data_IF_843731428210
#
_entry.id   IF_843731428210
#
_cell.length_a   1.000
_cell.length_b   1.000
_cell.length_c   1.000
_cell.angle_alpha   90.00
_cell.angle_beta   90.00
_cell.angle_gamma   90.00
#
_symmetry.space_group_name_H-M   'P 1'
#
loop_
_entity.id
_entity.type
_entity.pdbx_description
1 polymer ?
#
# COMPACT_ATOMS: atom_id res chain seq x y z
N UNK A 1 1.08 -13.21 -26.09
CA UNK A 1 2.04 -12.75 -25.76
C UNK A 1 2.82 -12.56 -24.36
N UNK A 2 4.06 -12.98 -24.55
CA UNK A 2 4.55 -12.89 -23.20
C UNK A 2 5.12 -11.34 -22.39
N UNK A 3 5.45 -11.43 -21.42
CA UNK A 3 4.74 -10.45 -20.33
C UNK A 3 6.88 -9.84 -20.81
N UNK A 4 7.19 -8.41 -20.71
CA UNK A 4 8.55 -8.16 -20.67
C UNK A 4 7.98 -6.78 -20.13
N UNK A 5 8.96 -5.77 -20.33
CA UNK A 5 8.94 -4.26 -19.31
C UNK A 5 8.36 -3.24 -20.26
N UNK A 6 8.09 -3.68 -21.62
CA UNK A 6 7.39 -2.70 -21.98
C UNK A 6 5.43 -3.00 -21.77
N UNK A 7 4.86 -3.95 -21.14
CA UNK A 7 3.47 -4.48 -21.55
C UNK A 7 3.05 -3.88 -20.26
N UNK A 8 1.69 -3.40 -20.71
CA UNK A 8 0.80 -3.42 -19.65
C UNK A 8 0.30 -5.31 -19.56
N UNK A 9 -0.06 -5.10 -18.02
CA UNK A 9 -1.11 -6.54 -17.56
C UNK A 9 -2.05 -5.95 -16.45
N UNK A 10 -3.00 -7.05 -16.90
CA UNK A 10 -4.02 -7.01 -16.11
C UNK A 10 -4.15 -8.48 -15.19
N UNK A 11 -4.16 -7.56 -14.06
CA UNK A 11 -4.00 -8.82 -12.56
C UNK A 11 -5.34 -8.66 -11.91
N UNK A 12 -5.56 -10.24 -11.85
CA UNK A 12 -6.01 -10.39 -10.86
C UNK A 12 -5.25 -11.01 -9.41
N UNK A 13 -5.73 -11.14 -7.87
CA UNK A 13 -5.06 -11.76 -6.73
C UNK A 13 -5.97 -11.63 -5.73
N UNK A 14 -5.17 -12.70 -4.81
CA UNK A 14 -5.37 -12.89 -3.21
C UNK A 14 -4.71 -12.85 -2.90
N UNK A 15 -4.27 -11.96 -1.55
CA UNK A 15 -3.19 -10.94 -0.75
C UNK A 15 -3.25 -11.67 0.48
N UNK A 16 -2.35 -12.97 0.90
CA UNK A 16 -2.60 -13.41 2.70
C UNK A 16 -1.39 -12.95 3.11
N UNK A 17 -1.53 -12.99 4.74
CA UNK A 17 -0.12 -13.18 5.52
C UNK A 17 0.14 -15.14 5.49
N UNK A 18 1.33 -14.91 6.25
CA UNK A 18 1.73 -16.36 6.32
C UNK A 18 0.94 -16.99 7.62
N UNK A 19 -0.11 -16.77 7.89
CA UNK A 19 -0.98 -17.51 8.75
C UNK A 19 -2.38 -17.55 7.99
N UNK A 20 -2.43 -17.69 6.60
CA UNK A 20 -3.13 -17.48 5.49
C UNK A 20 -4.72 -16.45 5.85
N UNK A 21 -4.70 -15.54 6.18
CA UNK A 21 -5.43 -14.36 6.69
C UNK A 21 -5.77 -13.96 5.69
N UNK A 22 -6.44 -13.48 4.77
CA UNK A 22 -6.87 -12.53 4.12
C UNK A 22 -6.73 -11.05 3.98
N UNK A 23 -5.65 -10.07 3.42
CA UNK A 23 -5.61 -8.95 3.43
C UNK A 23 -5.62 -8.12 2.58
N UNK A 24 -6.02 -8.68 1.14
CA UNK A 24 -6.63 -8.08 0.12
C UNK A 24 -6.93 -8.75 -1.45
N UNK A 25 -8.29 -8.59 -1.43
CA UNK A 25 -8.75 -8.95 -3.20
C UNK A 25 -9.02 -8.03 -3.88
N UNK A 26 -8.10 -8.74 -4.97
CA UNK A 26 -8.50 -7.90 -6.42
C UNK A 26 -9.02 -8.85 -7.49
N UNK A 27 -10.72 -8.98 -7.37
CA UNK A 27 -11.08 -10.08 -8.33
C UNK A 27 -11.99 -9.36 -9.49
N UNK A 28 -11.65 -7.67 -9.49
CA UNK A 28 -11.61 -7.59 -10.67
C UNK A 28 -10.71 -6.87 -11.63
N UNK A 29 -10.23 -7.32 -12.72
CA UNK A 29 -8.76 -7.26 -13.81
C UNK A 29 -8.23 -5.43 -13.44
N UNK A 30 -7.48 -5.55 -12.84
CA UNK A 30 -6.79 -4.11 -12.93
C UNK A 30 -5.53 -3.78 -13.61
N UNK A 31 -5.40 -2.85 -14.82
CA UNK A 31 -4.28 -2.90 -15.64
C UNK A 31 -3.00 -2.36 -15.03
N UNK A 32 -2.15 -3.03 -15.05
CA UNK A 32 -0.27 -2.17 -14.39
C UNK A 32 0.70 -2.04 -15.46
N UNK A 33 1.45 -1.31 -15.56
CA UNK A 33 2.52 -1.11 -16.52
C UNK A 33 3.63 -1.86 -15.71
N UNK A 34 4.53 -2.89 -16.59
CA UNK A 34 5.66 -3.73 -16.27
C UNK A 34 6.83 -2.63 -16.47
N UNK A 35 7.88 -2.87 -15.76
CA UNK A 35 9.10 -1.57 -15.94
C UNK A 35 9.00 -0.37 -15.60
N UNK A 36 7.61 -0.21 -14.84
CA UNK A 36 7.04 1.40 -14.26
C UNK A 36 7.07 1.10 -12.77
N UNK A 37 6.29 1.99 -12.71
CA UNK A 37 6.02 2.44 -11.57
C UNK A 37 5.02 1.94 -10.38
N UNK A 38 3.87 0.85 -11.26
CA UNK A 38 2.92 0.51 -10.85
C UNK A 38 2.88 -1.16 -9.96
N UNK A 39 4.30 -1.63 -10.07
CA UNK A 39 3.98 -2.83 -9.73
C UNK A 39 5.83 -3.28 -8.77
N UNK A 40 5.44 -4.09 -7.88
CA UNK A 40 6.50 -4.19 -6.96
C UNK A 40 7.45 -5.08 -7.91
N UNK A 41 8.64 -4.91 -7.53
CA UNK A 41 9.87 -5.16 -8.47
C UNK A 41 9.76 -6.81 -8.44
N UNK A 42 9.16 -7.67 -6.91
CA UNK A 42 9.19 -8.74 -7.38
C UNK A 42 8.32 -9.50 -8.37
N UNK A 43 7.20 -8.74 -8.21
CA UNK A 43 5.83 -9.22 -8.91
C UNK A 43 6.19 -8.78 -10.46
N UNK A 44 7.06 -7.91 -10.98
CA UNK A 44 7.79 -7.74 -12.32
C UNK A 44 8.10 -9.18 -12.79
N UNK A 45 9.52 -9.40 -12.07
CA UNK A 45 10.32 -10.24 -11.70
C UNK A 45 9.48 -11.63 -12.66
N UNK A 46 8.65 -11.78 -11.74
CA UNK A 46 8.06 -13.23 -11.52
C UNK A 46 7.04 -13.09 -12.92
N UNK A 47 6.57 -11.87 -13.17
CA UNK A 47 5.51 -12.36 -14.67
C UNK A 47 6.40 -12.01 -15.75
N UNK A 48 7.90 -11.97 -15.37
CA UNK A 48 8.67 -12.18 -17.19
C UNK A 48 8.77 -13.51 -18.09
N UNK A 49 7.95 -12.97 -19.14
CA UNK A 49 8.04 -14.42 -19.78
C UNK A 49 6.58 -15.21 -19.62
N UNK A 50 6.23 -14.72 -18.91
CA UNK A 50 4.52 -15.40 -18.58
C UNK A 50 3.25 -14.77 -19.91
N UNK A 51 2.63 -15.87 -19.72
CA UNK A 51 1.24 -15.48 -20.69
C UNK A 51 -0.09 -14.74 -20.48
N UNK A 52 -0.84 -14.62 -20.68
CA UNK A 52 -2.44 -15.06 -20.32
C UNK A 52 -2.75 -16.10 -19.90
N UNK A 53 -3.73 -15.93 -19.03
CA UNK A 53 -4.13 -17.07 -17.80
C UNK A 53 -2.95 -18.13 -17.12
N UNK A 54 -1.66 -17.36 -17.04
CA UNK A 54 -0.84 -17.52 -15.98
C UNK A 54 -1.10 -17.20 -14.55
N UNK A 55 -1.05 -18.28 -13.58
CA UNK A 55 -1.25 -18.38 -12.14
C UNK A 55 0.06 -18.22 -11.51
N UNK A 56 0.47 -17.52 -10.85
CA UNK A 56 1.54 -17.34 -9.80
C UNK A 56 1.63 -17.51 -8.45
N UNK A 57 2.63 -17.93 -7.61
CA UNK A 57 2.09 -17.92 -6.08
C UNK A 57 3.02 -16.92 -5.14
N UNK A 58 3.71 -16.14 -5.13
CA UNK A 58 4.51 -15.69 -4.67
C UNK A 58 4.61 -15.62 -3.20
N UNK A 59 6.02 -15.74 -2.44
CA UNK A 59 6.73 -15.22 -1.13
C UNK A 59 7.33 -13.82 -1.42
N UNK A 60 6.36 -13.19 -0.49
CA UNK A 60 7.14 -12.03 -0.33
C UNK A 60 7.76 -11.29 0.76
N UNK A 61 9.16 -11.26 1.31
CA UNK A 61 9.14 -10.93 2.54
C UNK A 61 9.24 -9.46 2.37
N UNK A 62 9.02 -9.20 4.02
CA UNK A 62 9.27 -7.47 4.25
C UNK A 62 9.84 -6.49 3.14
N UNK A 63 10.93 -6.75 3.48
CA UNK A 63 12.06 -5.90 2.29
C UNK A 63 11.71 -6.20 0.77
N UNK A 64 10.88 -6.99 0.23
CA UNK A 64 10.30 -7.47 -1.09
C UNK A 64 9.06 -6.59 -1.33
N UNK A 65 8.44 -6.04 0.01
CA UNK A 65 6.99 -5.40 -0.30
C UNK A 65 6.85 -4.20 0.31
N UNK A 66 6.67 -4.24 1.65
CA UNK A 66 6.13 -2.82 2.16
C UNK A 66 7.17 -2.24 2.99
N UNK A 67 8.44 -3.27 3.42
CA UNK A 67 9.69 -3.47 4.11
C UNK A 67 9.16 -3.39 5.51
N UNK A 68 10.04 -3.38 5.97
CA UNK A 68 10.59 -3.60 7.51
C UNK A 68 9.52 -3.29 8.54
N UNK A 69 8.99 -3.20 9.72
CA UNK A 69 9.08 -2.38 10.75
C UNK A 69 9.75 -1.22 11.07
N UNK A 70 9.30 -0.66 11.22
CA UNK A 70 10.03 1.03 11.59
C UNK A 70 9.76 1.65 13.02
N UNK A 71 10.14 1.24 14.30
CA UNK A 71 9.64 1.78 15.42
C UNK A 71 9.72 3.54 15.73
N UNK A 72 10.72 4.11 14.73
CA UNK A 72 11.13 5.26 14.56
C UNK A 72 10.09 5.91 13.69
N UNK A 73 8.69 5.05 13.33
CA UNK A 73 7.80 5.90 13.33
C UNK A 73 6.58 5.70 14.05
N UNK A 74 7.14 4.98 15.12
CA UNK A 74 6.15 5.67 16.35
C UNK A 74 5.84 6.99 16.79
N UNK A 75 5.14 7.21 17.02
CA UNK A 75 5.46 9.24 17.43
C UNK A 75 4.48 8.87 18.81
N UNK A 76 4.34 9.39 19.57
CA UNK A 76 3.62 9.77 20.84
C UNK A 76 3.79 11.20 21.24
N UNK A 77 1.85 11.01 20.95
CA UNK A 77 1.81 13.00 20.97
C UNK A 77 0.25 12.95 21.84
N UNK A 78 0.27 14.27 22.40
CA UNK A 78 -0.63 14.50 23.88
C UNK A 78 -1.37 14.73 23.20
N UNK A 79 -2.42 13.76 23.88
CA UNK A 79 -4.03 13.70 23.45
C UNK A 79 -4.83 14.80 23.37
N UNK A 80 -4.58 15.76 24.04
CA UNK A 80 -5.06 17.24 23.80
C UNK A 80 -5.16 18.45 22.89
N UNK A 81 -4.11 17.55 21.81
CA UNK A 81 -3.71 18.19 20.46
C UNK A 81 -5.01 17.34 19.33
N UNK A 82 -5.51 16.63 20.04
CA UNK A 82 -6.03 15.74 19.10
C UNK A 82 -8.19 16.56 19.15
N UNK A 83 -8.75 16.05 18.51
CA UNK A 83 -10.43 16.46 18.61
C UNK A 83 -10.64 15.33 19.28
N UNK A 84 -11.39 16.02 20.60
CA UNK A 84 -12.10 14.59 21.54
C UNK A 84 -12.67 13.56 21.12
N UNK A 85 -13.18 13.60 19.74
CA UNK A 85 -13.96 11.89 19.11
C UNK A 85 -12.71 11.16 18.87
N UNK A 86 -11.37 11.39 18.76
CA UNK A 86 -10.17 10.23 18.32
C UNK A 86 -10.66 9.09 18.68
N UNK A 87 -10.45 8.04 18.23
CA UNK A 87 -10.79 6.63 17.93
C UNK A 87 -9.12 6.14 17.46
N UNK A 88 -8.96 4.70 17.86
CA UNK A 88 -7.90 4.17 17.47
C UNK A 88 -8.60 3.30 15.73
N UNK A 89 -7.43 3.39 14.98
CA UNK A 89 -7.64 3.37 13.64
C UNK A 89 -7.85 4.74 12.63
N UNK A 90 -7.97 5.57 13.15
CA UNK A 90 -8.12 6.80 12.63
C UNK A 90 -7.07 7.21 12.04
N UNK A 91 -6.76 7.82 10.55
CA UNK A 91 -5.27 8.19 9.89
C UNK A 91 -5.79 9.21 9.62
N UNK A 92 -4.32 10.14 9.65
CA UNK A 92 -3.91 11.52 9.12
C UNK A 92 -2.70 11.81 8.55
N UNK A 93 -2.71 12.22 7.77
CA UNK A 93 -1.38 13.00 7.06
C UNK A 93 -0.95 13.61 7.77
N UNK A 94 0.76 13.25 7.50
CA UNK A 94 1.51 13.86 8.49
C UNK A 94 1.51 15.72 8.46
N UNK A 95 0.93 16.20 6.98
CA UNK A 95 0.95 17.56 6.98
C UNK A 95 -0.41 18.00 7.83
N UNK A 96 -1.30 17.13 8.03
CA UNK A 96 -2.40 17.82 8.72
C UNK A 96 -2.74 17.21 10.14
N UNK A 97 -1.51 17.24 10.37
CA UNK A 97 -1.05 16.20 11.74
C UNK A 97 -0.84 17.81 12.80
N UNK A 98 -2.57 17.55 14.00
CA UNK A 98 -1.85 19.19 14.72
C UNK A 98 -1.02 19.70 14.99
N UNK A 99 -0.90 21.42 15.38
CA UNK A 99 -0.24 22.33 15.57
C UNK A 99 0.93 21.48 17.24
N UNK A 100 1.85 21.24 16.96
CA UNK A 100 2.30 21.37 18.17
C UNK A 100 2.66 19.23 17.96
N UNK A 101 2.76 18.49 17.43
CA UNK A 101 2.95 17.33 17.18
C UNK A 101 4.67 17.62 17.17
N UNK A 102 5.23 16.08 17.07
CA UNK A 102 6.38 16.61 17.27
C UNK A 102 7.09 16.94 15.70
N UNK A 103 7.77 18.09 15.59
CA UNK A 103 8.43 18.10 14.27
C UNK A 103 9.37 17.62 13.52
N UNK A 104 9.84 16.72 14.03
CA UNK A 104 10.77 15.74 13.33
C UNK A 104 9.87 14.37 12.58
N UNK A 105 8.01 14.06 13.18
CA UNK A 105 7.55 13.44 12.65
C UNK A 105 7.48 13.86 10.77
N UNK A 106 7.97 12.66 9.86
CA UNK A 106 7.39 12.85 8.64
C UNK A 106 6.34 13.45 7.87
N UNK A 107 6.57 14.65 6.92
CA UNK A 107 5.31 15.52 6.80
C UNK A 107 4.36 14.56 5.44
N UNK A 108 5.52 13.49 4.86
CA UNK A 108 4.85 12.91 4.01
C UNK A 108 4.45 11.46 4.08
N UNK A 109 4.19 11.28 5.56
CA UNK A 109 3.78 9.81 5.98
C UNK A 109 2.11 10.33 6.11
N UNK A 110 1.79 8.84 6.30
CA UNK A 110 0.20 8.63 6.75
C UNK A 110 0.65 8.13 8.25
N UNK A 111 -0.50 8.70 9.19
CA UNK A 111 -0.34 7.97 10.51
C UNK A 111 -1.71 7.76 10.88
N UNK A 112 -1.63 6.06 11.38
CA UNK A 112 -2.60 5.62 12.28
C UNK A 112 -2.32 6.07 13.18
N UNK A 113 -3.48 5.96 14.36
CA UNK A 113 -3.86 5.85 15.67
C UNK A 113 -4.00 4.48 16.18
N UNK A 114 -2.55 3.51 16.83
CA UNK A 114 -2.10 2.69 17.38
C UNK A 114 -3.10 2.27 18.71
N UNK A 115 -2.58 3.32 18.87
CA UNK A 115 -3.33 3.43 20.57
C UNK A 115 -3.62 4.47 21.16
N UNK A 116 -4.85 4.83 21.93
CA UNK A 116 -4.87 5.93 22.74
C UNK A 116 -5.55 5.52 23.85
N UNK A 117 -4.38 6.86 24.93
CA UNK A 117 -4.43 6.78 26.47
C UNK A 117 -5.18 7.87 26.57
N UNK A 118 -5.52 8.10 28.12
CA UNK A 118 -5.91 9.02 28.50
C UNK A 118 -5.17 10.83 28.32
N UNK A 119 -3.74 10.25 28.11
CA UNK A 119 -3.62 11.90 28.02
C UNK A 119 -2.74 11.76 27.08
N UNK A 120 -2.61 10.69 26.09
CA UNK A 120 -1.37 10.66 24.86
C UNK A 120 -2.21 9.73 24.25
N UNK A 121 -1.41 9.78 22.85
CA UNK A 121 -1.95 9.09 21.41
C UNK A 121 -0.60 9.01 20.52
N UNK A 122 -0.96 7.54 20.48
CA UNK A 122 0.49 6.60 20.07
C UNK A 122 0.24 6.39 18.36
N UNK A 123 0.69 7.26 17.60
CA UNK A 123 0.81 7.24 16.33
C UNK A 123 1.80 6.50 15.42
N UNK A 124 1.64 5.61 14.69
CA UNK A 124 2.27 4.97 13.36
C UNK A 124 1.99 5.13 11.77
N UNK A 125 3.26 5.74 11.42
CA UNK A 125 3.91 6.27 10.22
C UNK A 125 4.07 4.80 9.75
N UNK A 126 4.20 3.97 9.84
CA UNK A 126 4.76 2.19 8.28
C UNK A 126 3.69 2.07 8.12
N UNK A 127 3.34 1.67 7.06
CA UNK A 127 2.58 0.93 5.78
C UNK A 127 1.74 -0.02 6.87
N UNK A 128 0.80 -0.18 6.88
CA UNK A 128 -0.18 -1.14 7.31
C UNK A 128 0.40 -2.59 6.77
N UNK A 129 1.26 -3.25 5.84
CA UNK A 129 1.99 -4.20 5.71
C UNK A 129 3.08 -3.81 5.79
N UNK A 130 3.54 -3.17 6.60
CA UNK A 130 5.30 -3.71 6.65
C UNK A 130 5.62 -4.58 7.94
N UNK A 131 6.42 -4.83 7.57
CA UNK A 131 7.35 -5.96 8.53
C UNK A 131 6.40 -7.35 8.63
N UNK A 132 5.15 -7.18 7.45
CA UNK A 132 4.42 -8.80 7.30
C UNK A 132 4.85 -9.29 5.98
N UNK A 133 5.41 -10.67 5.68
CA UNK A 133 5.68 -10.89 4.91
C UNK A 133 4.12 -12.00 4.36
N UNK A 134 4.31 -11.45 2.83
CA UNK A 134 3.26 -11.66 2.22
C UNK A 134 2.82 -12.64 1.21
N UNK A 135 1.83 -13.45 1.03
CA UNK A 135 1.36 -14.87 0.04
C UNK A 135 0.46 -14.07 -1.06
N UNK A 136 1.00 -13.83 -1.35
CA UNK A 136 0.33 -12.96 -3.36
C UNK A 136 0.07 -14.31 -4.25
N UNK A 137 -1.17 -14.79 -4.58
CA UNK A 137 -1.88 -15.25 -5.47
C UNK A 137 -2.18 -14.48 -6.61
N UNK A 138 -1.44 -14.59 -7.70
CA UNK A 138 -2.08 -13.67 -9.26
C UNK A 138 -2.24 -14.44 -10.37
N UNK A 139 -3.22 -13.80 -10.83
CA UNK A 139 -3.47 -14.70 -12.18
C UNK A 139 -3.51 -13.34 -13.33
N UNK A 140 -2.62 -13.73 -14.77
CA UNK A 140 -2.71 -12.85 -15.88
C UNK A 140 -4.07 -12.93 -16.00
N UNK A 141 -4.28 -11.71 -16.90
CA UNK A 141 -6.26 -12.27 -17.57
C UNK A 141 -6.11 -11.32 -18.75
N UNK A 142 -4.87 -10.39 -18.73
CA UNK A 142 -4.83 -10.29 -20.07
C UNK A 142 -3.12 -9.13 -19.85
N UNK A 143 -2.53 -9.43 -21.87
CA UNK A 143 -1.72 -8.38 -21.24
C UNK A 143 -1.35 -7.63 -22.70
N UNK A 144 -0.73 -6.95 -23.20
CA UNK A 144 -1.07 -5.63 -24.35
C UNK A 144 0.09 -4.97 -24.03
N UNK A 145 0.19 -4.56 -25.37
CA UNK A 145 1.81 -3.28 -25.40
C UNK A 145 1.25 -2.32 -24.73
N UNK A 146 2.26 -1.48 -23.79
CA UNK A 146 2.13 -0.38 -23.52
C UNK A 146 2.02 1.07 -24.28
N UNK A 147 1.22 1.29 -24.44
CA UNK A 147 1.51 3.18 -25.14
C UNK A 147 2.76 3.71 -24.59
N UNK A 148 3.03 4.78 -25.84
CA UNK A 148 4.34 5.24 -25.38
C UNK A 148 3.86 6.67 -24.63
N UNK A 149 2.53 6.64 -24.28
CA UNK A 149 2.40 7.97 -23.13
C UNK A 149 2.24 6.95 -21.60
N UNK A 150 2.05 6.21 -21.76
CA UNK A 150 2.23 4.70 -20.23
C UNK A 150 3.65 4.73 -20.54
N UNK A 151 4.55 4.18 -20.88
CA UNK A 151 5.82 4.67 -21.06
C UNK A 151 6.31 5.72 -20.26
N UNK A 152 6.13 6.68 -20.94
CA UNK A 152 6.34 8.12 -20.71
C UNK A 152 6.06 8.73 -19.25
N UNK A 153 4.41 8.19 -18.41
CA UNK A 153 4.34 8.34 -17.41
C UNK A 153 4.94 7.53 -16.42
N UNK A 154 5.24 6.68 -16.84
CA UNK A 154 5.66 5.07 -15.71
C UNK A 154 4.27 4.40 -15.36
N UNK A 155 3.49 4.53 -15.41
CA UNK A 155 2.14 3.93 -15.04
C UNK A 155 1.20 3.81 -16.04
N UNK A 156 0.39 3.00 -15.96
CA UNK A 156 -0.66 2.34 -16.83
C UNK A 156 -2.08 3.09 -16.06
N UNK A 157 -2.16 4.38 -15.32
CA UNK A 157 -3.19 5.29 -14.81
C UNK A 157 -3.88 4.75 -13.60
N UNK A 158 -4.02 3.59 -13.40
CA UNK A 158 -4.06 2.92 -12.06
C UNK A 158 -3.61 3.34 -10.91
N UNK A 159 -2.49 3.37 -10.82
CA UNK A 159 -0.82 3.59 -10.01
C UNK A 159 -0.84 2.22 -9.25
N UNK A 160 0.26 2.24 -8.86
CA UNK A 160 0.95 1.19 -8.06
C UNK A 160 -0.03 0.15 -7.11
N UNK A 161 0.08 -0.68 -7.33
CA UNK A 161 -0.40 -1.73 -6.07
C UNK A 161 -0.94 -1.44 -5.28
N UNK A 162 -2.03 -0.86 -5.27
CA UNK A 162 -2.82 -0.10 -4.21
C UNK A 162 -3.23 -1.25 -2.88
N UNK A 163 -2.69 -1.05 -1.91
CA UNK A 163 -3.34 -1.68 -0.45
C UNK A 163 -3.73 -1.13 0.35
N UNK A 164 -4.72 -1.12 0.75
CA UNK A 164 -5.30 0.22 1.62
C UNK A 164 -6.07 -0.48 2.70
N UNK A 165 -5.60 0.13 3.64
CA UNK A 165 -6.02 -0.35 5.43
C UNK A 165 -7.73 -0.52 4.77
N UNK A 166 -8.12 -1.58 5.33
CA UNK A 166 -9.55 -1.89 5.77
C UNK A 166 -10.88 -0.83 6.66
N UNK A 167 -9.60 -0.42 7.11
CA UNK A 167 -10.58 0.50 8.06
C UNK A 167 -10.84 1.86 7.29
N UNK A 168 -11.60 2.55 7.37
CA UNK A 168 -11.98 3.75 6.74
C UNK A 168 -11.13 5.26 7.62
N UNK A 169 -11.26 5.92 6.68
CA UNK A 169 -10.23 7.62 7.10
C UNK A 169 -11.93 8.00 7.88
N UNK A 170 -11.50 8.68 8.26
CA UNK A 170 -12.34 9.48 9.19
C UNK A 170 -13.35 10.64 8.69
N UNK A 171 -14.11 10.34 8.73
CA UNK A 171 -14.90 11.15 7.45
C UNK A 171 -14.94 12.47 7.56
N UNK A 172 -14.07 13.06 8.50
CA UNK A 172 -13.85 14.64 8.83
C UNK A 172 -12.66 14.49 8.20
N UNK A 173 -11.50 13.27 8.22
CA UNK A 173 -10.28 13.34 7.52
C UNK A 173 -10.58 13.68 5.71
N UNK A 174 -12.10 13.10 5.50
CA UNK A 174 -12.63 13.21 3.99
C UNK A 174 -12.75 14.75 3.21
N UNK A 175 -13.19 15.69 4.83
CA UNK A 175 -13.06 17.08 4.24
C UNK A 175 -11.72 17.94 4.65
N UNK A 176 -11.08 17.49 5.52
CA UNK A 176 -9.72 17.39 5.65
C UNK A 176 -8.90 17.75 4.31
N UNK A 177 -8.99 17.35 3.54
CA UNK A 177 -8.12 17.57 2.39
C UNK A 177 -9.24 18.34 1.05
#
# INVERSE_FOLDING_TARGET
>A
MEINEQCVVALTWTLTDTLGEELDILDDPVEFLVGGNDLLKKIEEALQGHEVGAKLHLHLEPEDAFGDFNDKLLFLEPRALFPADIQEGMTFEGHALPAGCNPDAPKDALYTVADLYPDHVVLDGNHPLSGIALRLSLRVEAVREATEEEIGRGTAGTGFFRIQPVHESVPGNDTLH
#
